data_IF_436930160726
#
_entry.id   IF_436930160726
#
_cell.length_a   1.000
_cell.length_b   1.000
_cell.length_c   1.000
_cell.angle_alpha   90.00
_cell.angle_beta   90.00
_cell.angle_gamma   90.00
#
_symmetry.space_group_name_H-M   'P 1'
#
loop_
_entity.id
_entity.type
_entity.pdbx_description
1 polymer ?
#
# COMPACT_ATOMS: atom_id res chain seq x y z
N UNK A 1 -6.23 31.36 2.65
CA UNK A 1 -5.91 30.33 2.20
C UNK A 1 -4.54 30.13 1.32
N UNK A 2 -3.59 30.19 2.32
CA UNK A 2 -2.58 30.09 1.97
C UNK A 2 -1.72 28.59 1.01
N UNK A 3 -0.90 28.69 -0.10
CA UNK A 3 -0.55 27.49 -0.40
C UNK A 3 -0.51 26.38 0.21
N UNK A 4 0.72 26.26 1.57
CA UNK A 4 0.70 25.68 2.35
C UNK A 4 -0.42 24.46 3.27
N UNK A 5 -1.94 25.66 3.25
CA UNK A 5 -3.16 25.40 3.96
C UNK A 5 -3.76 24.51 2.72
N UNK A 6 -3.23 24.35 1.76
CA UNK A 6 -3.97 23.99 0.48
C UNK A 6 -2.97 22.11 -0.23
N UNK A 7 -1.59 21.96 0.44
CA UNK A 7 -0.73 21.09 0.75
C UNK A 7 -1.29 20.20 1.70
N UNK A 8 -1.76 20.72 2.80
CA UNK A 8 -2.46 19.87 4.02
C UNK A 8 -3.40 19.08 3.55
N UNK A 9 -3.99 20.36 3.37
CA UNK A 9 -5.92 19.81 2.86
C UNK A 9 -6.10 18.29 1.64
N UNK A 10 -5.05 18.93 0.96
CA UNK A 10 -4.73 17.85 -0.25
C UNK A 10 -3.98 16.84 -0.20
N UNK A 11 -3.64 16.69 1.54
CA UNK A 11 -2.48 15.04 1.93
C UNK A 11 -3.75 14.53 2.90
N UNK A 12 -4.36 15.16 3.40
CA UNK A 12 -5.13 14.85 4.46
C UNK A 12 -6.28 14.03 3.65
N UNK A 13 -6.68 14.53 2.30
CA UNK A 13 -7.62 13.75 1.51
C UNK A 13 -7.18 12.53 1.02
N UNK A 14 -5.63 12.53 0.90
CA UNK A 14 -5.23 11.25 -0.07
C UNK A 14 -5.04 9.88 1.21
N UNK A 15 -4.59 10.30 2.54
CA UNK A 15 -4.05 9.79 3.81
C UNK A 15 -5.42 9.06 3.96
N UNK A 16 -6.71 10.08 3.93
CA UNK A 16 -8.22 9.33 4.50
C UNK A 16 -8.51 8.41 3.14
N UNK A 17 -8.19 8.49 2.08
CA UNK A 17 -8.40 7.22 1.24
C UNK A 17 -7.94 6.26 0.89
N UNK A 18 -6.29 6.32 1.76
CA UNK A 18 -5.31 4.88 2.28
C UNK A 18 -6.03 4.49 3.12
N UNK A 19 -6.36 4.83 4.55
CA UNK A 19 -7.15 4.46 5.51
C UNK A 19 -8.61 4.07 4.92
N UNK A 20 -8.82 4.45 4.65
CA UNK A 20 -10.80 3.62 4.32
C UNK A 20 -10.86 3.05 2.94
N UNK A 21 -9.97 2.89 2.00
CA UNK A 21 -10.48 2.35 1.04
C UNK A 21 -8.93 1.02 0.73
N UNK A 22 -7.29 1.58 0.74
CA UNK A 22 -7.24 1.03 0.29
C UNK A 22 -6.09 0.00 1.27
N UNK A 23 -6.12 0.22 2.90
CA UNK A 23 -5.94 -0.55 3.55
C UNK A 23 -7.01 -1.58 4.19
N UNK A 24 -8.06 -1.27 4.51
CA UNK A 24 -9.02 -2.90 4.38
C UNK A 24 -8.79 -3.76 3.29
N UNK A 25 -8.37 -3.48 1.88
CA UNK A 25 -8.17 -4.41 0.87
C UNK A 25 -7.28 -4.89 1.15
N UNK A 26 -5.84 -4.42 1.45
CA UNK A 26 -4.60 -4.79 2.02
C UNK A 26 -4.59 -5.78 3.02
N UNK A 27 -5.04 -5.68 3.77
CA UNK A 27 -5.57 -6.43 5.38
C UNK A 27 -6.42 -7.84 5.26
N UNK A 28 -7.19 -7.48 3.60
CA UNK A 28 -7.61 -8.78 3.63
C UNK A 28 -7.14 -9.74 2.58
N UNK A 29 -5.98 -8.75 0.95
CA UNK A 29 -4.63 -9.90 0.85
C UNK A 29 -3.80 -10.37 2.10
N UNK A 30 -3.85 -9.84 2.68
CA UNK A 30 -2.79 -10.74 4.51
C UNK A 30 -3.61 -11.41 4.43
N UNK A 31 -4.59 -11.43 4.80
CA UNK A 31 -5.38 -12.94 5.28
C UNK A 31 -5.31 -13.84 3.98
N UNK A 32 -5.83 -13.47 2.73
CA UNK A 32 -5.75 -14.58 1.92
C UNK A 32 -3.78 -15.09 1.88
N UNK A 33 -3.28 -14.59 1.67
CA UNK A 33 -1.52 -14.78 1.66
C UNK A 33 -1.49 -15.93 3.00
N UNK A 34 -1.68 -15.26 3.47
CA UNK A 34 -1.24 -16.04 5.01
C UNK A 34 -1.97 -16.91 4.93
N UNK A 35 -3.33 -17.74 4.86
CA UNK A 35 -4.28 -18.43 4.93
C UNK A 35 -3.12 -19.89 3.55
N UNK A 36 -2.24 -19.05 2.64
CA UNK A 36 -1.83 -19.75 2.06
C UNK A 36 -2.35 -20.34 0.24
N UNK A 37 -3.20 -19.09 0.27
CA UNK A 37 -4.14 -18.84 -1.14
C UNK A 37 -3.33 -17.96 -2.14
N UNK A 38 -3.39 -18.09 -3.18
CA UNK A 38 -2.82 -17.36 -4.45
C UNK A 38 -3.68 -16.53 -4.52
N UNK A 39 -2.80 -15.47 -4.94
CA UNK A 39 -3.61 -13.94 -5.55
C UNK A 39 -4.18 -14.20 -6.75
N UNK A 40 -5.10 -13.89 -7.36
CA UNK A 40 -5.60 -13.38 -8.57
C UNK A 40 -5.22 -11.95 -9.73
N UNK A 41 -5.46 -11.96 -10.45
CA UNK A 41 -4.88 -11.21 -11.36
C UNK A 41 -5.35 -9.41 -11.02
N UNK A 42 -6.80 -9.20 -10.53
CA UNK A 42 -7.20 -8.65 -9.85
C UNK A 42 -6.57 -7.99 -8.66
N UNK A 43 -5.96 -8.58 -8.00
CA UNK A 43 -5.61 -9.11 -6.40
C UNK A 43 -3.78 -8.33 -6.70
N UNK A 44 -3.42 -8.78 -8.22
CA UNK A 44 -2.03 -8.35 -8.38
C UNK A 44 -1.99 -6.90 -8.93
N UNK A 45 -3.22 -6.53 -9.73
CA UNK A 45 -3.33 -5.37 -10.52
C UNK A 45 -3.68 -4.16 -9.07
N UNK A 46 -4.05 -4.37 -7.98
CA UNK A 46 -4.68 -3.73 -7.28
C UNK A 46 -2.65 -3.22 -6.57
N UNK A 47 -2.19 -4.69 -6.09
CA UNK A 47 -0.68 -4.38 -5.41
C UNK A 47 0.17 -3.46 -6.54
N UNK A 48 -0.12 -4.11 -7.54
CA UNK A 48 1.11 -2.82 -8.56
C UNK A 48 0.41 -1.51 -8.58
N UNK A 49 -0.98 -1.09 -8.52
CA UNK A 49 -1.11 0.09 -8.23
C UNK A 49 -0.86 0.66 -7.03
N UNK A 50 -0.92 0.09 -6.27
CA UNK A 50 -0.47 0.60 -4.85
C UNK A 50 0.81 0.91 -5.15
N UNK A 51 1.73 0.28 -5.72
CA UNK A 51 3.22 0.42 -5.42
C UNK A 51 3.85 1.50 -6.72
N UNK A 52 3.25 1.96 -7.66
CA UNK A 52 2.85 2.77 -8.50
C UNK A 52 2.64 4.23 -7.99
N UNK A 53 1.31 3.94 -7.39
CA UNK A 53 1.12 5.34 -6.55
C UNK A 53 2.33 5.76 -5.17
N UNK A 54 2.71 4.91 -4.52
CA UNK A 54 3.76 5.30 -3.53
C UNK A 54 4.92 5.57 -4.40
N UNK A 55 5.41 5.05 -5.60
CA UNK A 55 5.98 5.91 -5.81
C UNK A 55 6.04 7.02 -6.29
N UNK A 56 5.10 7.71 -6.81
CA UNK A 56 4.48 9.28 -7.37
C UNK A 56 4.81 10.10 -5.86
N UNK A 57 4.30 9.66 -4.69
CA UNK A 57 4.03 10.45 -3.63
C UNK A 57 5.20 9.94 -2.66
N UNK A 58 6.24 9.13 -3.11
CA UNK A 58 7.67 9.21 -2.43
C UNK A 58 8.08 10.51 -2.35
N UNK A 59 8.31 11.55 -3.51
CA UNK A 59 9.42 12.74 -3.06
C UNK A 59 8.52 13.67 -2.05
N UNK A 60 6.73 13.54 -2.19
CA UNK A 60 6.21 14.34 -1.14
C UNK A 60 6.52 13.83 0.33
N UNK A 61 6.53 12.35 0.42
CA UNK A 61 6.69 11.91 1.64
C UNK A 61 7.66 12.07 2.66
N UNK A 62 9.39 12.79 1.51
CA UNK A 62 10.57 13.00 1.70
C UNK A 62 11.06 14.46 2.42
N UNK A 63 10.01 15.21 2.11
CA UNK A 63 9.86 16.67 2.31
C UNK A 63 8.53 16.55 3.34
N UNK A 64 8.58 15.84 4.36
CA UNK A 64 7.66 15.58 5.43
C UNK A 64 7.75 14.56 5.78
N UNK A 65 8.47 14.51 7.17
CA UNK A 65 8.84 13.77 7.65
C UNK A 65 7.55 12.90 9.23
N UNK A 66 6.87 14.24 9.22
CA UNK A 66 5.56 13.47 9.83
C UNK A 66 4.79 12.30 9.31
N UNK A 67 4.88 11.68 7.93
CA UNK A 67 4.30 11.05 6.94
C UNK A 67 5.32 9.22 6.74
N UNK A 68 6.73 9.50 7.18
CA UNK A 68 7.64 9.06 7.04
C UNK A 68 7.26 7.55 8.24
N UNK A 69 7.13 7.59 8.75
CA UNK A 69 6.58 6.64 10.23
C UNK A 69 4.99 5.29 8.97
N UNK A 70 4.04 6.59 9.16
CA UNK A 70 2.52 5.88 8.24
C UNK A 70 3.55 5.17 6.73
N UNK A 71 4.28 6.03 6.22
CA UNK A 71 4.66 5.38 4.95
C UNK A 71 5.48 3.83 5.16
N UNK A 72 6.25 4.01 6.35
CA UNK A 72 7.02 2.77 6.61
C UNK A 72 6.41 1.57 6.68
N UNK A 73 5.31 1.95 7.72
CA UNK A 73 4.33 0.54 8.17
C UNK A 73 3.49 0.11 6.73
N UNK A 74 3.01 1.25 6.35
CA UNK A 74 2.22 0.56 4.95
C UNK A 74 3.50 -0.36 3.74
N UNK A 75 4.41 0.24 3.72
CA UNK A 75 5.60 -0.30 2.91
C UNK A 75 6.29 -1.64 2.83
N UNK A 76 6.14 -1.66 4.86
CA UNK A 76 5.89 -3.35 5.45
C UNK A 76 4.83 -4.22 4.94
N UNK A 77 3.41 -3.64 4.95
CA UNK A 77 2.64 -4.65 4.96
C UNK A 77 2.74 -5.03 3.44
N UNK A 78 2.82 -4.25 2.66
CA UNK A 78 2.40 -4.44 1.11
C UNK A 78 3.75 -5.42 0.77
N UNK A 79 5.28 -5.41 1.29
CA UNK A 79 6.05 -6.29 1.32
C UNK A 79 6.07 -7.50 1.67
N UNK A 80 5.56 -7.61 2.22
CA UNK A 80 4.52 -9.06 3.62
C UNK A 80 3.85 -9.60 2.65
N UNK A 81 2.72 -8.73 2.17
CA UNK A 81 1.73 -9.39 1.20
C UNK A 81 2.70 -10.07 -0.02
N UNK A 82 3.03 -9.45 -1.09
CA UNK A 82 3.97 -9.58 -1.77
C UNK A 82 4.89 -10.49 -1.72
N UNK A 83 5.82 -10.72 -0.96
CA UNK A 83 7.02 -11.80 -0.21
C UNK A 83 5.83 -13.24 -0.24
N UNK A 84 4.72 -13.05 0.88
CA UNK A 84 3.98 -14.63 1.13
C UNK A 84 2.93 -14.50 -0.31
N UNK A 85 2.66 -13.86 -1.40
CA UNK A 85 1.97 -14.18 -2.53
C UNK A 85 3.15 -14.88 -3.46
N UNK A 86 4.48 -14.38 -3.82
CA UNK A 86 4.84 -15.23 -4.23
C UNK A 86 5.89 -16.55 -3.93
N UNK A 87 5.38 -16.56 -2.53
CA UNK A 87 6.01 -18.21 -1.67
C UNK A 87 4.40 -18.88 -1.97
N UNK A 88 3.04 -18.44 -1.85
CA UNK A 88 2.10 -19.78 -2.10
C UNK A 88 2.31 -19.75 -3.52
N UNK A 89 2.75 -18.87 -5.10
CA UNK A 89 2.84 -18.66 -6.24
C UNK A 89 3.94 -20.27 -6.11
N UNK A 90 5.13 -19.98 -5.65
CA UNK A 90 5.87 -21.25 -5.87
C UNK A 90 5.43 -22.68 -5.44
N UNK A 91 4.95 -22.55 -4.43
CA UNK A 91 3.88 -23.76 -3.79
C UNK A 91 3.33 -24.50 -4.72
N UNK A 92 2.17 -23.51 -4.78
CA UNK A 92 1.70 -24.04 -6.19
C UNK A 92 2.08 -24.80 -7.49
N UNK A 93 3.10 -24.13 -7.73
CA UNK A 93 3.84 -25.07 -8.88
C UNK A 93 4.79 -26.17 -8.71
N UNK A 94 4.65 -26.43 -7.20
CA UNK A 94 5.36 -27.57 -6.80
C UNK A 94 4.28 -28.76 -6.55
#
# INVERSE_FOLDING_TARGET
>A
MTPAEKELGVIEVVLERIVKQRLPHALSLEKKVDAGEVLNEFDLEFLESVVRDGQKIKPIIDKHPEYQDLAARLMTLYTKIITKAAENENLRKK
#
